data_IF_670623884913
#
_entry.id   IF_670623884913
#
_cell.length_a   1.000
_cell.length_b   1.000
_cell.length_c   1.000
_cell.angle_alpha   90.00
_cell.angle_beta   90.00
_cell.angle_gamma   90.00
#
_symmetry.space_group_name_H-M   'P 1'
#
loop_
_entity.id
_entity.type
_entity.pdbx_description
1 polymer ?
#
# COMPACT_ATOMS: atom_id res chain seq x y z
N UNK A 1 20.47 -5.59 21.97
CA UNK A 1 20.70 -3.90 22.41
C UNK A 1 19.97 -3.25 22.72
N UNK A 2 20.33 -2.61 23.99
CA UNK A 2 19.33 -1.53 24.31
C UNK A 2 20.27 -0.43 23.74
N UNK A 3 19.64 0.03 22.53
CA UNK A 3 20.47 1.31 21.73
C UNK A 3 19.16 2.01 22.01
N UNK A 4 18.90 3.24 22.03
CA UNK A 4 17.83 4.36 21.90
C UNK A 4 18.68 5.03 21.04
N UNK A 5 17.54 5.37 19.52
CA UNK A 5 17.83 6.23 18.36
C UNK A 5 17.57 8.08 18.85
N UNK A 6 18.45 8.88 20.03
CA UNK A 6 18.17 9.28 20.60
C UNK A 6 17.78 10.98 19.56
N UNK A 7 18.53 10.87 17.98
CA UNK A 7 18.70 12.05 17.31
C UNK A 7 18.08 11.93 15.98
N UNK A 8 17.02 10.71 16.48
CA UNK A 8 16.15 10.37 14.95
C UNK A 8 14.57 10.49 15.29
N UNK A 9 13.79 11.50 14.91
CA UNK A 9 11.97 11.38 14.79
C UNK A 9 11.28 11.23 14.09
N UNK A 10 12.21 10.69 13.10
CA UNK A 10 11.42 10.00 12.24
C UNK A 10 12.16 8.91 11.37
N UNK A 11 11.39 8.09 10.56
CA UNK A 11 12.17 7.56 9.97
C UNK A 11 11.04 6.70 8.60
N UNK A 12 11.75 6.69 7.36
CA UNK A 12 11.00 6.80 6.54
C UNK A 12 10.90 5.49 6.18
N UNK A 13 9.85 4.34 5.06
CA UNK A 13 10.29 3.07 5.00
C UNK A 13 9.38 3.33 3.81
N UNK A 14 9.48 2.53 2.71
CA UNK A 14 9.24 1.88 1.20
C UNK A 14 9.62 0.93 0.81
N UNK A 15 8.75 0.51 -0.44
CA UNK A 15 9.34 -1.09 -1.11
C UNK A 15 8.96 -1.74 -0.66
N UNK A 16 8.29 -1.95 0.50
CA UNK A 16 7.22 -3.34 1.32
C UNK A 16 6.68 -2.07 1.80
N UNK A 17 5.85 -3.22 2.50
CA UNK A 17 4.33 -3.28 3.07
C UNK A 17 5.57 -3.23 5.08
N UNK A 18 5.20 -1.91 5.78
CA UNK A 18 5.73 -1.87 7.30
C UNK A 18 4.57 -2.54 8.33
N UNK A 19 5.29 -3.85 8.65
CA UNK A 19 4.73 -4.55 9.28
C UNK A 19 4.06 -3.43 10.98
N UNK A 20 2.97 -3.41 11.45
CA UNK A 20 2.73 -3.16 12.58
C UNK A 20 3.52 -3.26 13.38
N UNK A 21 4.19 -4.15 13.88
CA UNK A 21 5.12 -5.09 14.92
C UNK A 21 6.49 -3.93 14.69
N UNK A 22 7.08 -3.35 13.56
CA UNK A 22 7.75 -2.60 13.06
C UNK A 22 7.82 -1.09 13.72
N UNK A 23 6.20 -0.54 13.36
CA UNK A 23 5.81 0.61 13.27
C UNK A 23 5.51 1.19 15.41
N UNK A 24 5.22 -0.19 16.19
CA UNK A 24 4.98 0.01 17.59
C UNK A 24 7.03 -0.08 17.87
N UNK A 25 7.37 -0.90 17.48
CA UNK A 25 8.87 -1.00 17.83
C UNK A 25 9.65 0.30 17.49
N UNK A 26 9.33 1.03 16.84
CA UNK A 26 10.00 2.37 16.89
C UNK A 26 9.37 3.74 17.85
N UNK A 27 8.21 3.53 17.25
CA UNK A 27 7.19 4.80 18.39
C UNK A 27 7.79 4.05 19.80
N UNK A 28 7.29 2.81 20.28
CA UNK A 28 7.64 2.47 22.00
C UNK A 28 9.45 2.63 22.02
N UNK A 29 10.14 2.05 21.55
CA UNK A 29 11.44 1.87 22.14
C UNK A 29 12.51 3.09 21.63
N UNK A 30 11.93 4.04 20.24
CA UNK A 30 12.85 5.08 20.17
C UNK A 30 11.81 6.43 19.69
N UNK A 31 10.83 6.85 20.30
CA UNK A 31 10.09 7.15 20.25
C UNK A 31 9.92 8.16 18.37
N UNK A 32 10.01 7.42 17.56
CA UNK A 32 10.43 7.38 16.51
C UNK A 32 9.43 7.24 15.89
N UNK A 33 8.75 7.97 14.95
CA UNK A 33 7.52 7.99 13.88
C UNK A 33 8.05 7.51 12.41
N UNK A 34 7.35 6.44 11.79
CA UNK A 34 7.60 5.52 11.17
C UNK A 34 6.30 6.43 10.16
N UNK A 35 7.11 6.83 9.04
CA UNK A 35 6.66 7.48 7.91
C UNK A 35 6.65 5.94 6.95
N UNK A 36 5.76 5.83 6.06
CA UNK A 36 5.54 4.84 4.97
C UNK A 36 5.05 5.64 4.12
N UNK A 37 5.72 5.11 3.03
CA UNK A 37 5.82 5.99 1.65
C UNK A 37 5.81 4.71 0.45
N UNK A 38 4.34 4.76 -0.60
CA UNK A 38 4.48 4.17 -1.81
C UNK A 38 4.81 4.80 -2.75
N UNK A 39 5.41 4.20 -4.01
CA UNK A 39 6.18 4.52 -5.49
C UNK A 39 6.64 3.68 -6.08
N UNK A 40 7.10 3.76 -7.00
CA UNK A 40 7.68 3.68 -8.32
C UNK A 40 8.71 4.22 -9.27
N UNK A 41 9.50 3.90 -9.70
CA UNK A 41 10.20 4.45 -10.68
C UNK A 41 9.28 5.57 -11.49
N UNK A 42 8.64 4.95 -12.51
CA UNK A 42 7.19 5.68 -13.25
C UNK A 42 6.64 6.46 -12.13
N UNK A 43 6.63 6.42 -11.21
CA UNK A 43 6.29 7.97 -10.71
C UNK A 43 7.33 9.08 -9.86
N UNK A 44 8.38 8.59 -10.46
CA UNK A 44 9.96 9.61 -9.93
C UNK A 44 10.43 10.12 -8.43
N UNK A 45 10.11 9.24 -7.54
CA UNK A 45 9.52 7.71 -7.12
C UNK A 45 8.49 7.82 -6.55
N UNK A 46 8.02 8.89 -5.76
CA UNK A 46 7.07 8.91 -4.80
C UNK A 46 5.50 8.87 -5.02
N UNK A 47 4.58 8.33 -4.97
CA UNK A 47 3.00 8.78 -5.06
C UNK A 47 2.13 8.88 -3.75
N UNK A 48 2.89 7.87 -2.46
CA UNK A 48 1.90 8.21 -1.33
C UNK A 48 2.66 8.66 -0.46
N UNK A 49 2.34 9.10 0.73
CA UNK A 49 2.83 8.83 2.12
C UNK A 49 2.30 9.14 3.19
N UNK A 50 2.52 8.27 4.20
CA UNK A 50 1.53 8.04 5.53
C UNK A 50 2.70 9.43 6.08
N UNK A 51 2.13 10.52 6.34
CA UNK A 51 3.07 11.52 7.91
C UNK A 51 1.83 11.96 8.52
N UNK A 52 2.63 11.86 9.44
CA UNK A 52 1.81 12.65 10.93
C UNK A 52 0.68 13.49 10.54
N UNK A 53 -0.05 13.45 11.06
CA UNK A 53 -1.16 14.87 10.98
C UNK A 53 -2.08 15.61 12.24
N UNK A 54 -2.54 16.26 12.44
CA UNK A 54 -2.57 16.75 13.44
C UNK A 54 -4.02 16.26 14.07
N UNK A 55 -4.82 15.63 13.44
CA UNK A 55 -5.77 14.30 13.52
C UNK A 55 -5.25 13.33 14.51
N UNK A 56 -4.36 13.12 14.26
CA UNK A 56 -3.53 11.41 14.77
C UNK A 56 -3.45 12.38 16.65
N UNK A 57 -3.00 13.32 17.12
CA UNK A 57 -3.17 14.19 18.41
C UNK A 57 -4.43 13.46 19.41
N UNK A 58 -5.34 13.61 18.61
CA UNK A 58 -6.75 12.90 19.61
C UNK A 58 -6.77 11.39 19.84
N UNK A 59 -6.49 10.52 18.92
CA UNK A 59 -6.22 9.43 18.74
C UNK A 59 -5.05 8.52 19.67
N UNK A 60 -6.04 7.33 19.95
CA UNK A 60 -5.25 6.01 21.10
C UNK A 60 -4.22 5.92 19.55
N UNK A 61 -2.73 5.12 20.50
CA UNK A 61 -1.99 4.27 19.68
C UNK A 61 -2.46 3.52 19.01
N UNK A 62 -2.84 2.45 18.86
CA UNK A 62 -4.02 1.43 18.07
C UNK A 62 -4.15 1.31 17.22
N UNK A 63 -5.21 3.10 17.30
CA UNK A 63 -6.04 3.78 15.75
C UNK A 63 -4.86 4.64 14.68
N UNK A 64 -3.65 5.40 15.60
CA UNK A 64 -2.57 5.55 14.82
C UNK A 64 -1.64 4.37 13.99
N UNK A 65 -1.27 3.25 15.01
CA UNK A 65 -0.97 2.55 14.34
C UNK A 65 -1.32 1.38 12.84
N UNK A 66 -2.28 1.67 13.25
CA UNK A 66 -4.04 1.07 11.99
C UNK A 66 -3.23 1.81 11.05
N UNK A 67 -3.57 3.21 11.06
CA UNK A 67 -3.68 4.62 9.66
C UNK A 67 -1.97 4.00 9.42
N UNK A 68 -0.89 3.97 10.10
CA UNK A 68 0.47 3.87 9.75
C UNK A 68 0.96 2.91 8.86
N UNK A 69 -0.13 1.50 8.89
CA UNK A 69 0.25 0.51 8.26
C UNK A 69 -0.41 0.68 6.75
N UNK A 70 -1.29 2.19 6.45
CA UNK A 70 -1.70 2.04 5.18
C UNK A 70 -0.21 3.19 4.38
N UNK A 71 -0.29 2.85 3.04
CA UNK A 71 1.13 3.61 2.41
C UNK A 71 0.73 4.95 2.21
N UNK A 72 -0.54 5.80 3.00
CA UNK A 72 -0.74 7.25 3.07
C UNK A 72 -1.62 7.27 2.07
N UNK A 73 -1.43 9.19 2.14
CA UNK A 73 -2.26 10.11 1.44
C UNK A 73 -1.60 10.09 -0.25
N UNK A 74 -1.64 10.50 -1.05
CA UNK A 74 -1.31 10.99 -2.32
C UNK A 74 -0.36 12.31 -2.01
N UNK A 75 0.91 12.39 -2.00
CA UNK A 75 1.49 13.85 -2.05
C UNK A 75 1.06 14.55 -3.72
N UNK A 76 1.57 15.81 -3.30
CA UNK A 76 1.17 17.05 -4.03
C UNK A 76 1.47 16.17 -5.31
N UNK A 77 0.53 16.68 -6.49
CA UNK A 77 1.01 16.56 -7.75
C UNK A 77 0.75 15.44 -8.45
N UNK A 78 0.01 14.36 -7.31
CA UNK A 78 -0.34 13.25 -7.51
C UNK A 78 -2.01 12.90 -7.57
N UNK A 79 -2.42 12.21 -8.33
CA UNK A 79 -4.07 12.17 -8.26
C UNK A 79 -3.56 10.42 -8.47
N UNK A 80 -4.87 10.10 -7.17
CA UNK A 80 -4.96 8.56 -7.50
C UNK A 80 -6.58 8.35 -7.49
N UNK A 81 -6.71 7.24 -8.16
CA UNK A 81 -8.04 6.29 -8.02
C UNK A 81 -7.82 5.22 -8.48
N UNK A 82 -9.57 4.39 -7.30
CA UNK A 82 -9.56 2.65 -7.94
C UNK A 82 -10.25 2.58 -8.78
N UNK A 83 -10.10 1.24 -9.74
CA UNK A 83 -11.32 0.55 -11.21
C UNK A 83 -11.47 -0.46 -10.89
N UNK A 84 -12.91 -1.00 -11.36
CA UNK A 84 -12.86 -2.02 -11.57
C UNK A 84 -12.02 -2.64 -13.23
N UNK A 85 -12.65 -3.78 -13.31
CA UNK A 85 -12.03 -4.73 -15.24
C UNK A 85 -12.51 -3.94 -15.66
N UNK A 86 -13.80 -3.17 -15.59
CA UNK A 86 -14.12 -2.53 -16.88
C UNK A 86 -13.93 -1.15 -16.93
N UNK A 87 -13.21 -0.55 -16.17
CA UNK A 87 -12.89 0.90 -15.86
C UNK A 87 -13.46 1.81 -15.57
N UNK A 88 -14.49 1.07 -14.55
CA UNK A 88 -15.43 2.11 -13.56
C UNK A 88 -14.82 2.32 -12.18
N UNK A 89 -14.78 4.00 -12.04
CA UNK A 89 -14.40 4.07 -11.17
C UNK A 89 -15.24 3.59 -9.85
N UNK A 90 -14.22 3.18 -8.74
CA UNK A 90 -14.91 2.25 -7.58
C UNK A 90 -14.75 3.43 -6.56
N UNK A 91 -15.97 2.94 -5.15
CA UNK A 91 -15.80 4.21 -4.03
C UNK A 91 -14.67 4.20 -3.43
N UNK A 92 -14.17 5.42 -2.60
CA UNK A 92 -13.13 5.33 -1.76
C UNK A 92 -14.13 5.54 -0.38
N UNK A 93 -14.15 3.63 -0.03
CA UNK A 93 -14.46 3.26 1.31
C UNK A 93 -14.26 2.51 2.36
N UNK A 94 -12.88 2.60 1.80
CA UNK A 94 -11.66 1.95 2.58
C UNK A 94 -11.85 0.35 2.65
N UNK A 95 -12.59 -0.30 2.02
CA UNK A 95 -13.13 -1.29 1.94
C UNK A 95 -12.80 -2.36 0.32
N UNK A 96 -13.60 -1.20 -0.83
CA UNK A 96 -14.01 -1.48 -1.88
C UNK A 96 -12.24 -1.77 -2.63
N UNK A 97 -11.97 -3.05 -3.33
CA UNK A 97 -10.70 -3.35 -3.82
C UNK A 97 -10.89 -2.92 -5.04
N UNK A 98 -9.58 -2.37 -6.04
CA UNK A 98 -9.77 -1.80 -7.50
C UNK A 98 -8.31 -1.81 -7.90
N UNK A 99 -7.92 -1.79 -9.10
CA UNK A 99 -6.74 -1.23 -9.75
C UNK A 99 -6.16 -0.17 -9.46
N UNK A 100 -5.31 0.49 -9.22
CA UNK A 100 -5.03 1.53 -8.55
C UNK A 100 -3.92 2.22 -9.85
N UNK A 101 -4.82 3.14 -10.11
CA UNK A 101 -4.41 4.46 -11.28
C UNK A 101 -3.86 5.43 -10.73
N UNK A 102 -2.93 5.88 -11.33
CA UNK A 102 -2.30 7.16 -10.76
C UNK A 102 -2.16 7.99 -12.12
N UNK A 103 -2.36 9.48 -11.38
CA UNK A 103 -1.94 10.57 -12.63
C UNK A 103 -1.09 11.85 -11.63
N UNK A 104 -0.15 11.80 -12.93
CA UNK A 104 0.40 13.86 -12.18
C UNK A 104 1.61 14.20 -12.86
N UNK A 105 2.33 14.69 -13.12
CA UNK A 105 3.49 15.19 -13.82
C UNK A 105 4.55 14.61 -13.69
N UNK A 106 4.42 14.25 -12.46
CA UNK A 106 5.89 13.27 -12.22
C UNK A 106 5.44 11.62 -12.86
N UNK A 107 4.24 11.20 -13.40
CA UNK A 107 3.97 10.23 -14.31
C UNK A 107 4.83 10.29 -15.36
N UNK A 108 5.32 8.83 -15.75
CA UNK A 108 5.81 8.83 -17.05
C UNK A 108 4.74 8.76 -18.40
N UNK A 109 4.90 8.93 -19.12
CA UNK A 109 4.03 9.45 -20.46
C UNK A 109 4.37 7.70 -21.14
N UNK A 110 5.40 7.47 -21.76
CA UNK A 110 5.95 6.41 -21.77
C UNK A 110 7.54 5.50 -21.73
N UNK A 111 7.73 4.32 -21.93
CA UNK A 111 9.05 3.87 -21.18
C UNK A 111 9.91 4.46 -22.25
N UNK A 112 11.14 4.22 -22.35
CA UNK A 112 12.13 4.40 -22.72
C UNK A 112 12.53 3.74 -24.54
N UNK A 113 12.40 4.33 -25.17
CA UNK A 113 12.37 3.93 -26.78
C UNK A 113 10.84 2.93 -27.34
N UNK A 114 10.12 3.69 -26.28
CA UNK A 114 8.76 3.04 -26.74
C UNK A 114 8.01 4.25 -27.40
N UNK A 115 6.98 3.72 -28.63
CA UNK A 115 6.53 4.53 -28.93
C UNK A 115 4.85 4.83 -28.66
N UNK A 116 4.87 3.57 -27.64
CA UNK A 116 3.53 3.73 -27.44
C UNK A 116 2.92 4.28 -25.71
N UNK A 117 2.20 4.61 -25.58
CA UNK A 117 1.90 5.44 -23.96
C UNK A 117 1.49 4.41 -23.28
N UNK A 118 2.26 4.49 -22.05
CA UNK A 118 1.84 3.73 -20.92
C UNK A 118 0.39 4.20 -20.42
N UNK A 119 0.03 5.19 -20.84
CA UNK A 119 -1.67 5.71 -20.34
C UNK A 119 -2.48 5.49 -20.82
N UNK A 120 -3.57 5.06 -19.90
CA UNK A 120 -4.80 4.91 -20.39
C UNK A 120 -5.70 5.97 -19.77
N UNK A 121 -5.95 6.73 -20.71
CA UNK A 121 -6.88 7.84 -20.30
C UNK A 121 -6.17 8.73 -19.95
N UNK A 122 -5.09 9.01 -20.02
CA UNK A 122 -3.91 9.71 -19.10
C UNK A 122 -3.70 9.26 -17.59
N UNK A 123 -4.24 7.98 -17.30
CA UNK A 123 -3.70 7.96 -16.33
C UNK A 123 -2.83 6.29 -16.48
N UNK A 124 -1.99 6.16 -15.43
CA UNK A 124 -0.98 5.21 -15.06
C UNK A 124 -1.32 4.14 -14.57
N UNK A 125 -1.72 2.83 -14.97
CA UNK A 125 -1.98 1.44 -14.14
C UNK A 125 -0.48 0.96 -14.02
N UNK A 126 -0.47 0.74 -12.12
CA UNK A 126 0.52 1.02 -11.61
C UNK A 126 0.71 -0.78 -11.16
N UNK A 127 -0.11 -1.66 -11.87
CA UNK A 127 0.18 -2.77 -11.26
C UNK A 127 -0.28 -3.43 -10.14
N UNK A 128 -0.66 -2.72 -9.10
CA UNK A 128 -1.38 -2.66 -7.68
C UNK A 128 -2.49 -2.61 -7.48
N UNK A 129 -3.36 -3.33 -6.86
CA UNK A 129 -4.64 -3.59 -6.47
C UNK A 129 -4.90 -2.99 -4.78
N UNK A 130 -5.31 -1.74 -4.54
CA UNK A 130 -5.48 -1.30 -3.66
C UNK A 130 -7.08 -0.92 -3.15
N UNK A 131 -6.83 -0.47 -1.85
CA UNK A 131 -8.47 0.78 -1.27
C UNK A 131 -7.95 1.97 -1.36
N UNK A 132 -9.08 3.00 -1.17
CA UNK A 132 -8.90 3.95 -0.51
C UNK A 132 -9.89 4.67 -0.14
N UNK A 133 -9.70 5.06 1.71
CA UNK A 133 -10.43 5.59 2.22
C UNK A 133 -11.51 6.96 2.41
N UNK A 134 -12.19 7.23 3.11
CA UNK A 134 -12.77 8.65 2.68
C UNK A 134 -11.96 9.57 3.44
N UNK A 135 -10.94 9.23 3.76
CA UNK A 135 -10.17 10.07 4.15
C UNK A 135 -8.89 10.38 2.72
N UNK A 136 -8.62 9.35 2.21
CA UNK A 136 -7.51 9.12 1.23
C UNK A 136 -6.46 8.67 1.43
N UNK A 137 -6.43 7.79 2.56
CA UNK A 137 -5.62 7.05 2.80
C UNK A 137 -5.80 5.04 1.96
N UNK A 138 -4.19 5.73 1.34
CA UNK A 138 -4.39 4.25 0.47
C UNK A 138 -3.66 3.13 0.90
N UNK A 139 -4.18 1.90 0.59
CA UNK A 139 -3.52 0.31 1.51
C UNK A 139 -3.91 -0.54 -0.02
N UNK A 140 -2.27 -0.67 -0.09
CA UNK A 140 -2.21 -1.81 -0.91
C UNK A 140 -2.56 -2.79 -0.55
N UNK A 141 -3.12 -4.08 -1.16
CA UNK A 141 -3.91 -4.96 -0.71
C UNK A 141 -3.16 -6.49 -1.81
N UNK A 142 -2.62 -6.04 -2.56
CA UNK A 142 -1.98 -7.17 -3.32
C UNK A 142 -1.17 -6.20 -4.73
N UNK A 143 -0.74 -7.42 -5.77
CA UNK A 143 -0.15 -7.22 -6.98
C UNK A 143 -1.70 -7.55 -7.48
N UNK A 144 -1.80 -7.15 -9.03
CA UNK A 144 -2.88 -7.57 -9.80
C UNK A 144 -2.88 -8.90 -10.39
N UNK A 145 -1.42 -9.47 -10.72
CA UNK A 145 -1.07 -10.70 -11.37
C UNK A 145 -1.11 -11.87 -9.75
N UNK A 146 -0.94 -11.27 -8.38
CA UNK A 146 -0.61 -11.97 -7.27
C UNK A 146 -2.20 -12.13 -6.57
N UNK A 147 -2.58 -11.30 -6.50
CA UNK A 147 -4.19 -11.65 -5.83
C UNK A 147 -4.60 -12.48 -5.97
N UNK A 148 -4.96 -13.39 -4.88
CA UNK A 148 -5.92 -14.74 -5.52
C UNK A 148 -7.64 -14.20 -5.67
N UNK A 149 -8.28 -14.83 -6.72
CA UNK A 149 -9.63 -14.50 -6.28
C UNK A 149 -10.19 -15.97 -6.48
N UNK A 150 -10.85 -16.30 -5.13
CA UNK A 150 -11.37 -17.25 -4.76
C UNK A 150 -12.95 -17.28 -4.60
N UNK A 151 -14.10 -17.59 -4.98
CA UNK A 151 -15.27 -17.78 -5.09
C UNK A 151 -15.72 -16.59 -5.28
N UNK A 152 -15.17 -15.88 -6.14
CA UNK A 152 -15.87 -14.21 -6.48
C UNK A 152 -14.87 -13.16 -5.10
N UNK A 153 -14.32 -14.14 -4.58
CA UNK A 153 -13.75 -12.93 -3.47
C UNK A 153 -12.33 -12.45 -3.95
N UNK A 154 -11.90 -11.26 -3.12
CA UNK A 154 -10.38 -11.04 -3.18
C UNK A 154 -9.68 -11.54 -2.18
N UNK A 155 -8.23 -12.44 -1.85
CA UNK A 155 -7.71 -12.79 -0.54
C UNK A 155 -6.47 -11.68 -1.26
N UNK A 156 -6.13 -10.96 -0.02
CA UNK A 156 -4.70 -10.55 -0.20
C UNK A 156 -3.40 -11.42 -0.08
N UNK A 157 -2.37 -11.85 -0.19
CA UNK A 157 -1.36 -12.81 -0.47
C UNK A 157 -0.29 -11.78 0.86
N UNK A 158 -0.66 -10.71 0.92
CA UNK A 158 0.25 -9.82 1.65
C UNK A 158 -0.41 -10.03 3.25
N UNK A 159 -1.48 -9.82 3.09
CA UNK A 159 -1.93 -10.05 4.78
C UNK A 159 -1.84 -11.20 5.07
N UNK A 160 -2.20 -12.05 4.15
CA UNK A 160 -2.04 -13.91 4.86
C UNK A 160 -0.47 -13.80 5.21
N UNK A 161 0.72 -13.89 4.77
CA UNK A 161 1.92 -13.46 4.59
C UNK A 161 1.91 -12.60 5.98
N UNK A 162 2.07 -11.52 6.21
CA UNK A 162 1.68 -10.55 7.49
C UNK A 162 1.63 -11.33 8.71
N UNK A 163 0.24 -11.98 8.56
CA UNK A 163 -0.37 -12.74 9.66
C UNK A 163 0.69 -13.80 9.95
N UNK A 164 1.21 -14.88 9.19
CA UNK A 164 2.23 -15.88 9.26
C UNK A 164 3.72 -15.33 10.01
N UNK A 165 4.16 -14.18 9.60
CA UNK A 165 5.28 -13.90 9.97
C UNK A 165 4.93 -13.14 11.09
N UNK A 166 3.96 -12.52 11.57
CA UNK A 166 3.64 -11.82 13.22
C UNK A 166 3.95 -13.51 13.87
N UNK A 167 3.84 -14.33 13.50
CA UNK A 167 4.00 -15.73 14.75
C UNK A 167 5.24 -15.96 15.21
N UNK A 168 6.07 -16.13 16.06
CA UNK A 168 7.19 -15.56 16.60
C UNK A 168 8.19 -16.79 15.96
N UNK A 169 7.57 -18.30 15.78
CA UNK A 169 8.34 -19.07 14.93
C UNK A 169 8.04 -19.03 13.45
N UNK A 170 7.83 -18.30 13.07
CA UNK A 170 7.97 -18.00 11.03
C UNK A 170 8.86 -16.76 11.19
N UNK A 171 9.94 -17.18 10.16
CA UNK A 171 10.55 -16.44 9.87
C UNK A 171 10.08 -15.46 8.65
N UNK A 172 9.71 -16.38 8.13
CA UNK A 172 9.26 -15.72 6.60
C UNK A 172 8.03 -16.79 5.81
N UNK A 173 7.42 -15.82 5.44
CA UNK A 173 5.54 -16.87 4.45
C UNK A 173 5.65 -16.23 2.95
N UNK A 174 5.30 -17.11 2.48
CA UNK A 174 4.66 -16.69 1.43
C UNK A 174 3.42 -17.34 0.71
N UNK A 175 2.90 -16.50 -0.09
CA UNK A 175 1.24 -17.07 0.13
C UNK A 175 0.94 -17.08 -1.77
N UNK A 176 0.90 -18.07 -2.07
CA UNK A 176 0.42 -18.48 -3.77
C UNK A 176 -1.04 -19.12 -4.32
N UNK A 177 -1.72 -18.19 -5.05
CA UNK A 177 -2.74 -19.06 -5.68
C UNK A 177 -2.49 -20.23 -6.22
N UNK A 178 -3.60 -21.14 -6.37
CA UNK A 178 -3.26 -22.55 -7.51
C UNK A 178 -4.71 -22.53 -7.88
N UNK A 179 -5.14 -22.47 -9.06
CA UNK A 179 -6.30 -22.96 -9.56
C UNK A 179 -6.86 -24.21 -9.15
N UNK A 180 -8.20 -23.82 -8.96
CA UNK A 180 -9.00 -24.06 -8.65
C UNK A 180 -10.12 -24.53 -9.04
N UNK A 181 -11.13 -25.72 -9.82
CA UNK A 181 -11.83 -25.97 -10.68
C UNK A 181 -13.37 -25.71 -10.25
N UNK A 182 -13.86 -25.41 -8.91
CA UNK A 182 -14.86 -24.72 -8.34
C UNK A 182 -14.50 -23.36 -7.61
N UNK A 183 -13.36 -22.83 -7.38
CA UNK A 183 -13.20 -21.40 -6.84
C UNK A 183 -12.42 -20.92 -7.54
N UNK A 184 -12.26 -21.25 -8.77
CA UNK A 184 -11.04 -20.39 -9.64
C UNK A 184 -9.65 -20.14 -9.11
N UNK A 185 -9.34 -20.00 -7.92
CA UNK A 185 -7.96 -19.97 -7.20
C UNK A 185 -7.97 -20.35 -5.52
N UNK A 186 -7.42 -21.13 -5.17
CA UNK A 186 -7.45 -21.23 -3.75
C UNK A 186 -5.95 -21.49 -3.21
#
# INVERSE_FOLDING_TARGET
NNIKLESVNSVLVGGSAAPKAMIKAFQEKHDCFLLHGWGMTEMSPLGTLNSYTPEMDGMDLEERYEIQTSQGRAVYGCSMKIINDEGKVLPNDGKTFGRLMVKGPAIIERYFKSNETALEDGWFDTGDVATIDTHGYMRIVDRSKDVIKSGGEWISSIDLENTAVGHPGVAEACVVGVAHAKWDER
#
